data_IF_785092982973
#
_entry.id   IF_785092982973
#
_cell.length_a   1.000
_cell.length_b   1.000
_cell.length_c   1.000
_cell.angle_alpha   90.00
_cell.angle_beta   90.00
_cell.angle_gamma   90.00
#
_symmetry.space_group_name_H-M   'P 1'
#
loop_
_entity.id
_entity.type
_entity.pdbx_description
1 polymer ?
#
# COMPACT_ATOMS: atom_id res chain seq x y z
N UNK A 1 4.74 6.46 -16.96
CA UNK A 1 4.40 5.67 -15.03
C UNK A 1 4.01 4.52 -15.41
N UNK A 2 4.81 3.34 -14.72
CA UNK A 2 4.71 2.48 -14.93
C UNK A 2 3.11 1.65 -14.44
N UNK A 3 2.39 0.94 -15.08
CA UNK A 3 0.73 1.06 -14.30
C UNK A 3 0.71 0.02 -12.89
N UNK A 4 1.73 -0.24 -12.60
CA UNK A 4 1.67 -0.45 -11.35
C UNK A 4 1.86 0.38 -10.42
N UNK A 5 2.51 1.51 -10.61
CA UNK A 5 2.65 3.16 -9.64
C UNK A 5 1.22 3.31 -9.82
N UNK A 6 -0.05 3.72 -10.70
CA UNK A 6 -0.73 4.24 -10.82
C UNK A 6 -1.62 3.30 -10.17
N UNK A 7 -1.82 1.95 -9.63
CA UNK A 7 -2.32 0.97 -8.98
C UNK A 7 -1.99 1.38 -7.57
N UNK A 8 -0.85 1.36 -7.18
CA UNK A 8 -0.47 2.21 -5.96
C UNK A 8 -1.08 2.96 -5.70
N UNK A 9 -0.63 3.93 -6.20
CA UNK A 9 -1.29 5.54 -5.82
C UNK A 9 -2.67 5.84 -5.64
N UNK A 10 -3.18 5.12 -6.64
CA UNK A 10 -4.62 5.29 -6.64
C UNK A 10 -5.32 4.33 -5.00
N UNK A 11 -5.04 3.64 -5.00
CA UNK A 11 -5.33 2.60 -3.20
C UNK A 11 -4.41 3.07 -2.09
N UNK A 12 -3.53 3.97 -2.65
CA UNK A 12 -2.48 4.66 -1.35
C UNK A 12 -3.67 6.39 -0.76
N UNK A 13 -4.20 6.86 -2.35
CA UNK A 13 -4.87 8.10 -2.00
C UNK A 13 -6.70 7.21 -1.63
N UNK A 14 -6.93 6.32 -2.18
CA UNK A 14 -8.54 5.91 -1.29
C UNK A 14 -7.97 5.37 0.29
N UNK A 15 -6.99 4.89 0.33
CA UNK A 15 -6.29 4.74 1.85
C UNK A 15 -6.23 6.19 2.77
N UNK A 16 -5.89 7.23 2.23
CA UNK A 16 -5.24 8.34 2.78
C UNK A 16 -6.72 8.83 3.19
N UNK A 17 -7.53 8.87 2.14
CA UNK A 17 -9.34 9.69 2.11
C UNK A 17 -9.69 8.56 3.14
N UNK A 18 -9.77 7.16 3.65
CA UNK A 18 -10.36 6.70 4.60
C UNK A 18 -10.15 6.99 5.98
N UNK A 19 -9.18 7.00 5.75
CA UNK A 19 -7.89 7.23 7.64
C UNK A 19 -8.61 8.95 7.75
N UNK A 20 -8.41 9.36 7.02
CA UNK A 20 -8.88 11.19 7.24
C UNK A 20 -10.25 11.29 7.43
N UNK A 21 -11.17 10.40 6.62
CA UNK A 21 -12.34 10.51 7.27
C UNK A 21 -13.02 10.20 8.47
N UNK A 22 -11.83 8.41 8.79
CA UNK A 22 -12.65 8.59 10.00
C UNK A 22 -12.14 9.08 11.21
N UNK A 23 -10.87 9.77 10.72
CA UNK A 23 -10.76 10.24 12.73
C UNK A 23 -11.18 12.03 12.47
N UNK A 24 -11.69 12.23 11.21
CA UNK A 24 -13.06 13.73 10.94
C UNK A 24 -14.47 13.44 11.38
N UNK A 25 -15.09 12.46 10.83
CA UNK A 25 -16.20 12.37 11.17
C UNK A 25 -16.56 11.02 12.37
N UNK A 26 -15.74 10.39 12.51
CA UNK A 26 -15.80 9.25 13.31
C UNK A 26 -15.35 9.57 14.38
N UNK A 27 -14.41 10.04 14.83
CA UNK A 27 -13.23 9.99 16.09
C UNK A 27 -14.07 9.80 17.51
N UNK A 28 -15.15 9.88 17.74
CA UNK A 28 -15.70 9.48 19.07
C UNK A 28 -16.11 7.92 18.86
N UNK A 29 -16.28 7.54 18.06
CA UNK A 29 -16.82 6.07 18.08
C UNK A 29 -15.70 5.12 18.24
N UNK A 30 -16.50 4.77 19.42
CA UNK A 30 -15.75 3.42 20.12
C UNK A 30 -15.88 1.93 20.02
N UNK A 31 -15.25 1.54 19.34
CA UNK A 31 -15.84 -0.52 19.53
C UNK A 31 -16.90 -0.66 20.39
N UNK A 32 -18.02 -1.26 19.78
CA UNK A 32 -19.61 -0.87 20.58
C UNK A 32 -19.57 -2.53 21.93
N UNK A 33 -17.57 -2.83 21.99
CA UNK A 33 -18.20 -3.77 23.27
C UNK A 33 -17.33 -2.80 24.60
N UNK A 34 -17.32 -1.92 24.10
CA UNK A 34 -16.26 -0.64 25.03
C UNK A 34 -17.24 0.85 24.94
N UNK A 35 -18.33 0.89 24.70
CA UNK A 35 -19.57 2.13 24.69
C UNK A 35 -20.28 1.74 26.23
N UNK A 36 -19.48 2.87 26.83
CA UNK A 36 -20.75 3.12 28.17
C UNK A 36 -21.88 3.32 27.85
N UNK A 37 -22.40 4.55 26.23
CA UNK A 37 -23.59 5.09 26.62
C UNK A 37 -23.77 4.45 24.84
N UNK A 38 -25.16 4.00 24.51
CA UNK A 38 -25.54 3.96 23.46
C UNK A 38 -25.20 4.74 22.04
N UNK A 39 -24.29 4.29 21.48
CA UNK A 39 -23.42 5.27 20.29
C UNK A 39 -24.73 5.51 19.12
N UNK A 40 -24.89 6.54 17.83
CA UNK A 40 -25.66 6.21 17.19
C UNK A 40 -25.81 5.58 16.31
N UNK A 41 -26.38 4.79 15.20
CA UNK A 41 -26.40 3.27 14.49
C UNK A 41 -25.79 4.14 13.47
N UNK A 42 -25.72 5.02 12.99
CA UNK A 42 -25.07 5.58 11.46
C UNK A 42 -23.86 5.64 11.80
N UNK A 43 -23.30 6.71 12.95
CA UNK A 43 -21.48 6.74 13.07
C UNK A 43 -21.08 5.39 12.92
N UNK A 44 -21.34 4.40 14.10
CA UNK A 44 -20.63 3.14 14.11
C UNK A 44 -20.69 1.97 12.88
N UNK A 45 -21.90 2.40 12.25
CA UNK A 45 -21.84 2.08 10.62
C UNK A 45 -20.73 2.31 9.45
N UNK A 46 -20.91 3.98 9.41
CA UNK A 46 -19.28 4.59 8.83
C UNK A 46 -18.29 4.39 9.28
N UNK A 47 -18.06 4.30 10.53
CA UNK A 47 -16.85 3.94 10.78
C UNK A 47 -16.18 2.25 10.53
N UNK A 48 -17.13 1.24 10.51
CA UNK A 48 -17.20 -0.05 10.37
C UNK A 48 -16.90 -0.06 8.79
N UNK A 49 -17.47 0.83 8.19
CA UNK A 49 -17.06 0.95 6.25
C UNK A 49 -15.79 1.64 6.01
N UNK A 50 -15.78 2.82 6.95
CA UNK A 50 -14.24 3.35 6.74
C UNK A 50 -13.34 2.66 6.91
N UNK A 51 -13.45 1.86 7.96
CA UNK A 51 -12.33 0.83 8.51
C UNK A 51 -11.96 -0.21 7.48
N UNK A 52 -13.00 -1.03 6.86
CA UNK A 52 -13.24 -2.08 5.89
C UNK A 52 -12.17 -1.13 5.13
N UNK A 53 -12.77 -0.04 4.27
CA UNK A 53 -12.07 0.64 3.20
C UNK A 53 -10.27 0.91 3.25
N UNK A 54 -9.88 1.48 4.74
CA UNK A 54 -8.96 1.25 4.79
C UNK A 54 -8.03 0.34 4.82
N UNK A 55 -8.34 -1.17 5.45
CA UNK A 55 -7.92 -2.21 5.27
C UNK A 55 -7.43 -2.88 4.22
N UNK A 56 -8.88 -2.31 3.12
CA UNK A 56 -8.81 -3.24 1.61
C UNK A 56 -7.69 -2.55 0.91
N UNK A 57 -7.72 -1.06 0.82
CA UNK A 57 -6.82 -0.22 0.39
C UNK A 57 -5.15 -0.22 1.07
N UNK A 58 -5.33 -0.72 1.99
CA UNK A 58 -3.60 -0.53 2.15
C UNK A 58 -3.06 -1.90 2.28
N UNK A 59 -4.13 -2.78 1.76
CA UNK A 59 -3.83 -4.37 1.73
C UNK A 59 -3.15 -4.51 0.37
N UNK A 60 -3.71 -3.68 -0.48
CA UNK A 60 -3.89 -3.76 -2.29
C UNK A 60 -2.44 -2.81 -2.59
N UNK A 61 -2.30 -1.68 -1.35
CA UNK A 61 -1.28 -0.91 -1.66
C UNK A 61 0.19 -1.22 -1.10
N UNK A 62 -0.16 -2.10 -0.08
CA UNK A 62 1.10 -3.00 -0.21
C UNK A 62 1.56 -3.81 -1.05
N UNK A 63 0.55 -4.59 -1.21
CA UNK A 63 1.05 -6.04 -2.09
C UNK A 63 1.96 -5.62 -3.53
N UNK A 64 0.60 -4.25 -3.75
CA UNK A 64 1.68 -3.49 -4.95
C UNK A 64 3.34 -2.71 -4.97
N UNK A 65 3.21 -2.41 -3.89
CA UNK A 65 4.50 -1.98 -3.40
C UNK A 65 5.52 -2.85 -3.19
N UNK A 66 5.02 -4.36 -2.84
CA UNK A 66 5.76 -5.55 -2.82
C UNK A 66 6.24 -6.13 -3.71
N UNK A 67 5.22 -6.11 -5.02
CA UNK A 67 5.32 -6.74 -6.28
C UNK A 67 6.26 -5.87 -6.65
N UNK A 68 6.06 -4.21 -6.67
CA UNK A 68 7.02 -3.32 -7.19
C UNK A 68 8.25 -3.31 -6.95
N UNK A 69 8.97 -3.36 -5.82
CA UNK A 69 9.91 -4.06 -5.26
C UNK A 69 10.63 -5.46 -5.47
N UNK A 70 9.92 -6.31 -6.09
CA UNK A 70 10.27 -7.66 -6.48
C UNK A 70 11.04 -7.84 -7.63
N UNK A 71 10.03 -6.93 -9.20
CA UNK A 71 10.67 -6.58 -10.27
C UNK A 71 11.86 -5.48 -10.21
N UNK A 72 11.69 -4.80 -9.42
CA UNK A 72 13.15 -3.84 -9.08
C UNK A 72 13.93 -4.72 -8.70
N UNK A 73 14.41 -5.69 -7.46
CA UNK A 73 15.50 -5.91 -7.01
C UNK A 73 15.56 -7.10 -8.34
N UNK A 74 14.73 -7.80 -8.99
CA UNK A 74 15.19 -8.39 -10.21
C UNK A 74 15.83 -7.79 -10.96
N UNK A 75 15.91 -6.57 -11.53
CA UNK A 75 16.37 -5.89 -12.76
C UNK A 75 17.42 -5.44 -12.07
N UNK A 76 17.47 -5.12 -11.03
CA UNK A 76 19.43 -5.11 -10.58
C UNK A 76 20.00 -5.92 -10.51
N UNK A 77 19.29 -6.86 -10.23
CA UNK A 77 20.28 -8.89 -10.32
C UNK A 77 20.94 -8.51 -11.71
N UNK A 78 19.59 -8.43 -12.79
CA UNK A 78 19.95 -8.07 -14.08
C UNK A 78 21.32 -7.35 -13.96
N UNK A 79 21.24 -6.15 -14.49
CA UNK A 79 22.32 -5.26 -14.28
C UNK A 79 23.21 -5.39 -13.49
N UNK A 80 23.61 -6.51 -12.44
CA UNK A 80 24.87 -6.50 -11.73
C UNK A 80 25.54 -7.67 -12.97
N UNK A 81 24.76 -8.65 -12.81
CA UNK A 81 24.95 -10.15 -13.79
C UNK A 81 25.98 -9.14 -15.30
N UNK A 82 24.70 -8.95 -16.20
CA UNK A 82 25.18 -8.17 -17.53
C UNK A 82 26.65 -7.24 -16.90
N UNK A 83 27.26 -6.51 -16.30
CA UNK A 83 28.06 -5.35 -15.99
C UNK A 83 29.61 -6.73 -15.81
N UNK A 84 28.84 -7.51 -14.78
CA UNK A 84 30.25 -8.65 -14.70
C UNK A 84 30.62 -9.18 -16.20
N UNK A 85 29.42 -9.74 -16.87
CA UNK A 85 29.78 -10.35 -18.14
C UNK A 85 30.72 -9.72 -19.32
N UNK A 86 29.83 -8.50 -19.40
CA UNK A 86 31.41 -7.40 -20.02
C UNK A 86 32.00 -7.18 -19.25
N UNK A 87 32.64 -7.31 -17.95
CA UNK A 87 34.03 -7.08 -17.96
C UNK A 87 34.82 -8.41 -18.00
N UNK A 88 34.38 -9.52 -17.50
CA UNK A 88 35.14 -10.65 -17.91
C UNK A 88 35.50 -10.76 -19.53
N UNK A 89 34.53 -9.96 -20.43
CA UNK A 89 34.94 -10.10 -21.76
C UNK A 89 35.65 -9.34 -22.13
N UNK A 90 36.14 -8.18 -22.03
CA UNK A 90 37.10 -7.31 -21.47
C UNK A 90 38.76 -7.87 -21.20
N UNK A 91 38.30 -8.70 -20.28
CA UNK A 91 39.53 -9.22 -20.01
C UNK A 91 40.51 -10.44 -20.49
N UNK A 92 39.63 -11.60 -21.41
CA UNK A 92 39.97 -12.09 -22.47
C UNK A 92 40.68 -11.51 -23.59
N UNK A 93 40.23 -10.21 -24.17
CA UNK A 93 40.60 -9.42 -25.27
C UNK A 93 42.15 -9.19 -24.97
N UNK A 94 42.67 -9.28 -23.97
CA UNK A 94 43.66 -8.46 -23.78
C UNK A 94 44.73 -9.35 -23.31
#
# INVERSE_FOLDING_TARGET
MNEGWKVFWLFAVVFAVAFGAERTFVADVVPVAFADLPQPLWAVLTAMVLRALELISGSVSLIALILMCGVWADHLRQVQVSAQERLKARFIEK
#
